data_IF_613295426379
#
_entry.id   IF_613295426379
#
_cell.length_a   1.000
_cell.length_b   1.000
_cell.length_c   1.000
_cell.angle_alpha   90.00
_cell.angle_beta   90.00
_cell.angle_gamma   90.00
#
_symmetry.space_group_name_H-M   'P 1'
#
loop_
_entity.id
_entity.type
_entity.pdbx_description
1 polymer ?
#
# COMPACT_ATOMS: atom_id res chain seq x y z
N UNK A 1 -2.07 10.99 10.53
CA UNK A 1 -0.54 10.16 11.04
C UNK A 1 -0.87 9.15 9.94
N UNK A 2 0.33 8.93 9.71
CA UNK A 2 1.19 7.25 8.94
C UNK A 2 1.58 6.85 9.51
N UNK A 3 1.51 5.71 9.24
CA UNK A 3 2.65 4.18 9.86
C UNK A 3 3.65 3.52 8.69
N UNK A 4 4.72 3.66 8.74
CA UNK A 4 5.76 2.88 7.46
C UNK A 4 5.72 1.29 8.38
N UNK A 5 5.92 0.23 7.55
CA UNK A 5 5.67 -0.88 7.97
C UNK A 5 6.59 -1.57 6.77
N UNK A 6 7.83 -2.37 7.25
CA UNK A 6 8.60 -2.87 6.20
C UNK A 6 7.81 -4.64 6.18
N UNK A 7 7.85 -5.06 5.08
CA UNK A 7 7.41 -6.68 5.19
C UNK A 7 7.74 -7.36 3.89
N UNK A 8 8.10 -8.61 3.90
CA UNK A 8 8.46 -9.65 2.98
C UNK A 8 7.84 -10.25 2.32
N UNK A 9 7.23 -10.14 0.99
CA UNK A 9 6.55 -10.98 0.43
C UNK A 9 6.61 -12.18 0.68
N UNK A 10 5.79 -13.13 0.43
CA UNK A 10 5.37 -14.69 0.91
C UNK A 10 5.13 -15.35 -0.17
N UNK A 11 5.83 -16.98 -0.76
CA UNK A 11 5.11 -17.41 -1.81
C UNK A 11 3.74 -18.04 -1.39
N UNK A 12 2.76 -18.17 -2.23
CA UNK A 12 1.54 -18.53 -2.18
C UNK A 12 1.27 -20.06 -2.61
N UNK A 13 2.45 -20.77 -3.20
CA UNK A 13 2.23 -21.97 -3.44
C UNK A 13 1.87 -21.98 -5.04
N UNK A 14 1.75 -21.02 -5.60
CA UNK A 14 1.14 -20.99 -7.09
C UNK A 14 2.65 -20.15 -8.03
N UNK A 15 3.55 -19.80 -7.38
CA UNK A 15 4.30 -19.03 -7.98
C UNK A 15 4.33 -17.34 -7.70
N UNK A 16 2.94 -17.33 -7.13
CA UNK A 16 2.67 -15.84 -7.18
C UNK A 16 3.69 -15.23 -5.35
N UNK A 17 3.84 -14.00 -5.08
CA UNK A 17 4.56 -13.56 -4.37
C UNK A 17 2.96 -12.79 -3.59
N UNK A 18 3.06 -12.51 -2.18
CA UNK A 18 1.57 -12.19 -1.87
C UNK A 18 2.26 -11.68 -0.50
N UNK A 19 2.09 -10.45 -0.24
CA UNK A 19 1.89 -9.99 1.20
C UNK A 19 0.71 -10.13 2.08
N UNK A 20 1.13 -11.01 2.76
CA UNK A 20 -0.33 -11.34 3.99
C UNK A 20 -0.75 -9.63 5.21
N UNK A 21 -1.95 -9.92 5.39
CA UNK A 21 -2.27 -9.12 6.51
C UNK A 21 -1.87 -9.55 7.80
N UNK A 22 -1.81 -10.74 8.45
CA UNK A 22 -0.86 -11.15 9.20
C UNK A 22 0.56 -10.39 9.46
N UNK A 23 1.59 -10.36 8.19
CA UNK A 23 2.44 -9.90 8.37
C UNK A 23 2.67 -8.46 8.79
N UNK A 24 1.73 -7.79 8.57
CA UNK A 24 1.83 -6.15 8.41
C UNK A 24 1.18 -6.24 10.04
N UNK A 25 0.05 -6.37 10.62
CA UNK A 25 -0.53 -6.66 11.42
C UNK A 25 0.72 -7.09 12.53
N UNK A 26 1.51 -8.13 12.18
CA UNK A 26 2.57 -8.76 13.20
C UNK A 26 3.54 -7.81 13.53
N UNK A 27 3.98 -6.41 11.95
CA UNK A 27 4.88 -5.87 12.51
C UNK A 27 4.46 -4.58 13.46
N UNK A 28 2.97 -4.79 13.12
CA UNK A 28 2.50 -3.38 13.64
C UNK A 28 1.89 -2.86 14.72
N UNK A 29 2.50 -4.48 15.45
CA UNK A 29 1.00 -5.15 16.80
C UNK A 29 -0.39 -4.68 16.43
N UNK A 30 -1.05 -4.48 15.91
CA UNK A 30 -2.62 -4.59 15.26
C UNK A 30 -2.67 -2.98 15.61
N UNK A 31 -1.79 -2.14 15.48
CA UNK A 31 -2.18 -0.74 15.80
C UNK A 31 -1.85 0.49 14.44
N UNK A 32 -3.09 0.64 13.58
CA UNK A 32 -3.05 0.86 12.66
C UNK A 32 -3.07 2.85 12.87
N UNK A 33 -2.66 3.75 12.31
CA UNK A 33 -3.05 5.15 11.88
C UNK A 33 -4.06 4.91 10.42
N UNK A 34 -4.55 6.27 10.24
CA UNK A 34 -5.29 6.86 9.21
C UNK A 34 -4.20 6.34 7.69
N UNK A 35 -3.03 6.53 7.85
CA UNK A 35 -2.29 6.27 6.84
C UNK A 35 -1.53 4.81 6.88
N UNK A 36 -1.30 4.10 6.38
CA UNK A 36 -0.26 2.80 6.26
C UNK A 36 0.24 3.01 4.66
N UNK A 37 1.66 3.17 5.40
CA UNK A 37 2.84 2.76 4.36
C UNK A 37 3.34 1.16 4.33
N UNK A 38 3.25 0.77 3.06
CA UNK A 38 3.99 -0.72 2.93
C UNK A 38 5.68 -0.57 2.27
N UNK A 39 6.51 -0.88 2.46
CA UNK A 39 7.70 -0.90 1.67
C UNK A 39 7.83 -2.77 1.54
N UNK A 40 7.64 -3.28 0.62
CA UNK A 40 8.27 -4.43 0.87
C UNK A 40 9.76 -4.53 0.22
N UNK A 41 10.19 -6.03 1.02
CA UNK A 41 11.51 -6.20 1.33
C UNK A 41 11.95 -7.40 0.10
N UNK A 42 13.02 -7.56 -0.59
CA UNK A 42 14.19 -6.53 -0.14
C UNK A 42 14.16 -5.39 -1.00
N UNK A 43 14.31 -3.86 -0.30
CA UNK A 43 14.11 -2.63 -0.43
C UNK A 43 15.68 -2.29 -1.40
N UNK A 44 15.49 -2.73 -2.50
CA UNK A 44 16.62 -2.19 -3.01
C UNK A 44 16.04 -0.93 -4.08
N UNK A 45 17.63 0.16 -4.60
CA UNK A 45 16.89 1.47 -5.45
C UNK A 45 16.97 0.83 -6.77
N UNK A 46 17.03 -0.64 -7.21
CA UNK A 46 16.33 -0.82 -8.34
C UNK A 46 14.72 -1.32 -8.82
N UNK A 47 13.88 -0.66 -7.54
CA UNK A 47 12.61 -0.62 -7.36
C UNK A 47 12.35 1.13 -8.41
N UNK A 48 13.13 2.01 -8.08
CA UNK A 48 12.94 3.16 -8.92
C UNK A 48 13.12 2.94 -10.39
N UNK A 49 13.52 2.25 -11.00
CA UNK A 49 13.52 2.28 -12.21
C UNK A 49 12.71 0.93 -13.09
N UNK A 50 12.49 -0.25 -11.94
CA UNK A 50 11.87 -1.59 -12.32
C UNK A 50 10.81 -1.28 -13.60
N UNK A 51 10.95 -2.13 -14.30
CA UNK A 51 9.87 -2.24 -15.22
C UNK A 51 8.76 -3.33 -15.07
N UNK A 52 7.46 -3.20 -14.51
CA UNK A 52 6.87 -4.25 -13.94
C UNK A 52 5.52 -4.90 -14.63
N UNK A 53 5.34 -4.27 -15.87
CA UNK A 53 4.95 -5.33 -16.96
C UNK A 53 5.25 -6.63 -17.58
N UNK A 54 4.04 -7.50 -17.12
CA UNK A 54 4.64 -8.59 -17.53
C UNK A 54 5.27 -9.80 -16.42
N UNK A 55 5.92 -9.47 -15.46
CA UNK A 55 7.12 -9.43 -14.45
C UNK A 55 6.23 -10.49 -13.52
N UNK A 56 4.59 -10.59 -13.01
CA UNK A 56 3.66 -10.96 -12.40
C UNK A 56 4.14 -10.32 -10.64
N UNK A 57 4.47 -9.32 -10.82
CA UNK A 57 4.76 -8.56 -9.48
C UNK A 57 3.92 -8.98 -7.85
N UNK A 58 4.91 -8.86 -6.45
CA UNK A 58 4.24 -9.29 -5.46
C UNK A 58 3.19 -8.14 -5.21
N UNK A 59 1.52 -8.69 -4.46
CA UNK A 59 0.33 -7.73 -4.35
C UNK A 59 -0.33 -8.21 -3.12
N UNK A 60 -1.44 -7.75 -2.56
CA UNK A 60 -2.17 -7.68 -1.30
C UNK A 60 -2.63 -9.14 -1.52
N UNK A 61 -2.69 -9.98 -0.39
CA UNK A 61 -3.89 -11.45 -0.51
C UNK A 61 -5.21 -10.86 -0.61
N UNK A 62 -5.96 -11.78 -0.87
CA UNK A 62 -7.66 -11.39 -1.16
C UNK A 62 -7.69 -11.32 0.04
N UNK A 63 -8.88 -10.28 0.07
CA UNK A 63 -9.60 -9.94 1.89
C UNK A 63 -8.64 -8.98 2.68
N UNK A 64 -6.70 -8.33 2.04
CA UNK A 64 -6.47 -7.52 2.62
C UNK A 64 -7.39 -5.98 2.55
N UNK A 65 -8.01 -5.58 1.68
CA UNK A 65 -8.65 -4.66 1.05
C UNK A 65 -10.06 -4.50 2.37
N UNK A 66 -10.22 -5.36 2.50
CA UNK A 66 -11.38 -5.33 3.82
C UNK A 66 -10.41 -5.23 5.11
N UNK A 67 -9.04 -5.96 5.49
CA UNK A 67 -8.43 -5.40 6.49
C UNK A 67 -8.29 -3.94 6.69
N UNK A 68 -8.13 -3.25 5.73
CA UNK A 68 -7.53 -1.98 6.05
C UNK A 68 -8.86 -1.06 6.03
N UNK A 69 -10.27 -1.53 5.79
CA UNK A 69 -11.46 -1.09 6.32
C UNK A 69 -12.02 -0.72 7.79
N UNK A 70 -11.97 -2.71 7.88
CA UNK A 70 -11.96 -2.88 9.46
C UNK A 70 -11.27 -2.06 9.98
N UNK A 71 -9.98 -1.84 9.66
CA UNK A 71 -8.84 -0.84 10.87
C UNK A 71 -9.17 0.37 10.87
N UNK A 72 -9.97 1.14 10.04
CA UNK A 72 -10.15 2.17 9.74
C UNK A 72 -8.77 2.76 9.15
N UNK A 73 -8.02 2.38 8.37
CA UNK A 73 -6.91 2.92 7.21
C UNK A 73 -7.78 3.24 6.43
N UNK A 74 -7.86 4.92 6.12
CA UNK A 74 -8.10 6.02 4.92
C UNK A 74 -7.26 5.89 3.65
N UNK A 75 -6.21 5.98 3.99
CA UNK A 75 -4.99 6.10 2.78
C UNK A 75 -3.87 5.08 3.10
N UNK A 76 -3.85 4.14 1.33
CA UNK A 76 -3.10 3.24 1.59
C UNK A 76 -1.70 2.99 0.50
N UNK A 77 -0.61 3.49 0.70
CA UNK A 77 0.55 3.41 -0.03
C UNK A 77 1.81 2.42 0.11
N UNK A 78 1.96 2.16 -1.20
CA UNK A 78 2.88 0.77 -1.49
C UNK A 78 3.32 0.79 -2.18
N UNK A 79 4.80 0.41 -2.42
CA UNK A 79 6.09 0.36 -3.58
C UNK A 79 5.69 -1.01 -4.81
N UNK A 80 4.56 -1.34 -4.69
CA UNK A 80 3.88 -2.47 -5.78
C UNK A 80 3.47 -1.44 -6.71
N UNK A 81 3.43 -1.71 -8.03
CA UNK A 81 2.50 -1.47 -9.16
C UNK A 81 0.91 -1.71 -9.15
N UNK A 82 0.73 -2.88 -8.35
CA UNK A 82 -0.82 -2.44 -7.65
C UNK A 82 -1.25 -3.48 -6.69
N UNK A 83 -2.17 -2.84 -6.15
CA UNK A 83 -2.59 -3.72 -4.90
C UNK A 83 -3.13 -5.16 -4.94
N UNK A 84 -3.78 -5.05 -6.16
CA UNK A 84 -4.56 -6.94 -6.49
C UNK A 84 -2.70 -6.91 -7.45
N UNK A 85 -3.37 -8.61 -8.33
CA UNK A 85 -2.34 -9.36 -8.86
C UNK A 85 -2.81 -8.28 -10.52
N UNK A 86 -1.35 -8.91 -11.25
CA UNK A 86 -1.38 -8.03 -12.32
C UNK A 86 -2.26 -8.42 -13.63
N UNK A 87 -2.31 -9.66 -13.52
CA UNK A 87 -3.39 -10.62 -14.37
C UNK A 87 -4.27 -11.17 -13.45
N UNK A 88 -5.57 -10.48 -12.91
CA UNK A 88 -7.06 -10.79 -12.23
C UNK A 88 -8.20 -10.68 -13.25
N UNK A 89 -8.61 -10.72 -14.00
CA UNK A 89 -9.38 -10.50 -15.06
C UNK A 89 -10.09 -9.46 -14.92
N UNK A 90 -9.68 -8.33 -13.88
CA UNK A 90 -10.46 -7.43 -13.78
C UNK A 90 -11.12 -7.30 -12.74
N UNK A 91 -11.43 -8.54 -11.71
CA UNK A 91 -11.77 -8.28 -10.56
C UNK A 91 -11.63 -7.38 -9.33
N UNK A 92 -10.33 -7.42 -9.59
CA UNK A 92 -10.04 -5.84 -8.66
C UNK A 92 -10.62 -6.31 -7.08
N UNK A 93 -10.29 -7.36 -6.68
CA UNK A 93 -11.17 -7.52 -5.57
C UNK A 93 -10.35 -6.61 -4.62
N UNK A 94 -9.65 -6.40 -3.79
CA UNK A 94 -8.62 -5.68 -2.74
C UNK A 94 -8.70 -3.86 -2.81
N UNK A 95 -9.03 -3.65 -3.92
CA UNK A 95 -9.47 -1.71 -4.63
C UNK A 95 -10.88 -2.08 -4.58
N UNK A 96 -11.60 -3.14 -4.31
CA UNK A 96 -13.18 -2.86 -4.53
C UNK A 96 -12.81 -2.82 -2.85
N UNK A 97 -12.50 -3.97 -1.93
CA UNK A 97 -12.74 -4.11 -0.46
C UNK A 97 -12.79 -2.86 -0.08
N UNK A 98 -11.50 -2.37 -0.46
CA UNK A 98 -10.89 -1.23 0.17
C UNK A 98 -11.95 0.12 0.05
N UNK A 99 -12.72 0.27 -1.31
CA UNK A 99 -13.56 1.57 -1.84
C UNK A 99 -14.65 0.85 -1.36
N UNK A 100 -15.03 -0.48 -0.69
CA UNK A 100 -16.51 -0.62 -0.82
C UNK A 100 -17.36 -0.62 -1.87
N UNK A 101 -16.90 -0.90 -2.86
CA UNK A 101 -17.70 -0.69 -4.28
C UNK A 101 -18.28 -1.90 -4.47
N UNK A 102 -19.13 -1.85 -5.28
CA UNK A 102 -19.82 -0.67 -5.71
C UNK A 102 -21.05 0.20 -4.77
N UNK A 103 -20.84 -0.41 -3.87
CA UNK A 103 -22.26 -0.08 -2.73
C UNK A 103 -22.22 1.08 -1.85
N UNK A 104 -21.04 1.69 -1.35
CA UNK A 104 -21.40 3.06 -0.39
C UNK A 104 -19.94 3.03 -0.34
N UNK A 105 -19.29 3.39 -1.76
CA UNK A 105 -17.67 3.99 -1.44
C UNK A 105 -17.31 4.81 -0.79
N UNK A 106 -16.17 4.77 -0.40
CA UNK A 106 -14.91 5.73 0.17
C UNK A 106 -14.63 6.78 -0.57
N UNK A 107 -15.34 7.75 -0.83
CA UNK A 107 -14.63 8.55 -1.56
C UNK A 107 -13.46 9.30 -0.96
N UNK A 108 -13.45 9.50 0.22
CA UNK A 108 -12.52 10.24 1.10
C UNK A 108 -11.00 9.36 1.00
N UNK A 109 -11.24 7.70 0.81
CA UNK A 109 -10.04 7.11 0.54
C UNK A 109 -9.05 6.99 -0.49
N UNK A 110 -7.67 6.69 -0.60
CA UNK A 110 -6.79 6.76 -1.33
C UNK A 110 -6.02 5.50 -1.42
N UNK A 111 -5.95 5.02 -2.76
CA UNK A 111 -4.19 4.21 -3.17
C UNK A 111 -3.65 4.86 -3.55
N UNK A 112 -2.26 4.91 -3.28
CA UNK A 112 -0.66 5.29 -3.86
C UNK A 112 -0.17 4.49 -4.11
N UNK A 113 0.17 3.73 -5.39
CA UNK A 113 0.98 2.99 -5.86
C UNK A 113 2.24 3.23 -6.09
N UNK A 114 3.48 2.28 -6.39
CA UNK A 114 4.22 2.72 -7.13
C UNK A 114 5.19 3.81 -6.11
N UNK A 115 5.40 3.87 -4.64
CA UNK A 115 6.27 4.51 -3.95
C UNK A 115 7.48 3.86 -3.93
N UNK A 116 8.97 4.92 -3.75
CA UNK A 116 9.70 4.58 -3.03
C UNK A 116 10.04 5.15 -1.26
N UNK A 117 10.02 4.05 -0.44
CA UNK A 117 10.58 4.48 0.93
C UNK A 117 12.07 4.00 1.25
N UNK A 118 13.08 4.92 1.18
CA UNK A 118 14.10 4.74 1.11
C UNK A 118 14.57 4.03 2.86
N UNK A 119 15.51 3.19 2.38
CA UNK A 119 16.28 2.63 4.15
C UNK A 119 16.99 3.95 4.94
N UNK A 120 16.98 5.18 4.70
CA UNK A 120 16.75 5.82 5.70
C UNK A 120 15.43 6.40 6.58
N UNK A 121 14.69 5.83 5.84
CA UNK A 121 13.39 6.15 6.98
C UNK A 121 12.60 4.89 7.20
N UNK A 122 13.34 4.78 9.03
CA UNK A 122 12.78 3.35 9.50
C UNK A 122 11.56 3.39 9.40
N UNK A 123 11.34 2.15 9.98
CA UNK A 123 9.63 1.23 10.37
C UNK A 123 8.99 2.19 11.78
N UNK A 124 8.13 2.67 11.78
CA UNK A 124 7.87 3.71 12.50
C UNK A 124 6.30 4.54 12.31
N UNK A 125 5.87 5.61 12.77
CA UNK A 125 4.75 6.58 13.01
C UNK A 125 5.66 7.84 12.62
N UNK A 126 4.93 8.68 11.61
CA UNK A 126 5.37 9.74 10.66
C UNK A 126 3.77 10.91 10.47
N UNK A 127 4.33 12.13 10.21
CA UNK A 127 3.27 12.82 9.56
C UNK A 127 3.61 12.70 8.23
N UNK A 128 2.27 12.12 7.67
CA UNK A 128 2.48 12.21 5.95
C UNK A 128 1.55 13.79 5.38
N UNK A 129 2.19 14.01 4.60
CA UNK A 129 1.53 15.26 3.87
C UNK A 129 1.43 14.37 2.31
N UNK A 130 0.03 13.83 1.80
CA UNK A 130 0.03 13.86 0.79
C UNK A 130 -0.54 14.40 -0.10
N UNK A 131 0.18 14.85 -0.93
CA UNK A 131 0.09 16.42 -2.06
C UNK A 131 -0.85 15.08 -3.64
N UNK A 132 -1.64 15.55 -3.89
CA UNK A 132 -2.31 15.06 -5.34
C UNK A 132 -2.38 16.43 -6.31
N UNK A 133 -2.39 16.12 -7.68
CA UNK A 133 -2.22 16.74 -8.69
C UNK A 133 -4.36 17.40 -8.65
N UNK A 134 -4.04 18.39 -9.16
CA UNK A 134 -5.69 18.79 -9.54
C UNK A 134 -6.09 18.28 -11.03
N UNK A 135 -5.20 16.97 -11.64
CA UNK A 135 -6.03 16.72 -12.66
C UNK A 135 -6.87 15.64 -12.47
N UNK A 136 -8.04 15.99 -13.19
CA UNK A 136 -9.05 15.23 -13.20
C UNK A 136 -9.05 14.21 -13.98
N UNK A 137 -8.86 12.88 -13.46
CA UNK A 137 -8.85 11.43 -14.04
C UNK A 137 -8.94 10.40 -13.15
N UNK A 138 -9.09 9.28 -14.15
CA UNK A 138 -9.14 7.80 -13.00
C UNK A 138 -7.79 7.72 -12.32
N UNK A 139 -6.98 8.22 -12.42
CA UNK A 139 -5.62 8.39 -11.28
C UNK A 139 -4.69 9.52 -11.78
N UNK A 140 -4.53 9.94 -10.72
CA UNK A 140 -3.23 11.15 -11.16
C UNK A 140 -2.23 10.83 -10.03
N UNK A 141 -0.71 11.64 -10.69
CA UNK A 141 0.27 11.79 -9.79
C UNK A 141 0.47 12.39 -8.77
N UNK A 142 0.80 11.52 -7.09
CA UNK A 142 0.75 12.22 -5.95
C UNK A 142 2.51 12.36 -5.43
N UNK A 143 2.44 13.10 -4.95
CA UNK A 143 3.70 13.18 -3.79
C UNK A 143 4.10 12.67 -2.86
N UNK A 144 3.77 11.56 -1.98
CA UNK A 144 3.82 11.86 -0.55
C UNK A 144 5.05 12.30 0.32
N UNK A 145 5.15 12.93 0.85
CA UNK A 145 6.28 13.45 1.97
C UNK A 145 5.81 13.46 3.32
N UNK A 146 7.41 12.74 4.16
CA UNK A 146 7.12 11.75 5.41
C UNK A 146 7.67 12.92 6.36
N UNK A 147 6.90 13.63 7.44
CA UNK A 147 8.39 14.87 8.12
C UNK A 147 7.87 13.00 9.78
N UNK A 148 9.03 13.75 10.68
CA UNK A 148 9.48 13.16 11.74
C UNK A 148 8.43 13.79 12.54
N UNK A 149 7.91 12.77 13.79
CA UNK A 149 7.57 13.51 14.71
C UNK A 149 8.86 13.89 15.50
N UNK A 150 8.62 15.19 16.27
CA UNK A 150 9.39 15.91 17.30
C UNK A 150 8.34 15.75 19.12
N UNK A 151 9.54 14.61 19.49
CA UNK A 151 8.99 14.44 21.05
C UNK A 151 8.98 15.85 21.84
N UNK A 152 7.94 16.05 22.18
CA UNK A 152 7.51 17.63 23.15
C UNK A 152 7.93 17.02 24.40
#
# INVERSE_FOLDING_TARGET
>A
MATVVSVQPREAGNGDLVLSWKDVEGVTGGQFTEALIIRTLPNTTGKLTRQYSGTNPPYLETGFGKQLVDHQVMHLLVDLPSIDKEVDNGELLNHRDFWNYPHNPRADCTITELIFVPDSIADGKYLLNLQISSIESDACPSKPVLYNLIAS
#
